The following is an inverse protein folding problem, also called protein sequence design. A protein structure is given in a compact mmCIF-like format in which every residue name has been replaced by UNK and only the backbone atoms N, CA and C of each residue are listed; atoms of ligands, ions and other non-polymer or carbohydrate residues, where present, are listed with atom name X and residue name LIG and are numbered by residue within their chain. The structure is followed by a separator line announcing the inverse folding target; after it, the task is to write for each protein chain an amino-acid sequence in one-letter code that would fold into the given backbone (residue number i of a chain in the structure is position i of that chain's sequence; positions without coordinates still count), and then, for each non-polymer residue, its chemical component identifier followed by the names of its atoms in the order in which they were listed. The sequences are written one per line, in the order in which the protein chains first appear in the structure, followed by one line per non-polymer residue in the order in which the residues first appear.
data_IF_390265421050
#
_entry.id   IF_390265421050
#
_cell.length_a   1.000
_cell.length_b   1.000
_cell.length_c   1.000
_cell.angle_alpha   90.00
_cell.angle_beta   90.00
_cell.angle_gamma   90.00
#
_symmetry.space_group_name_H-M   'P 1'
#
loop_
_entity.id
_entity.type
_entity.pdbx_description
1 polymer ?
#
# COMPACT_ATOMS: atom_id res chain seq x y z
N UNK A 1 11.61 9.77 -14.35
CA UNK A 1 10.34 9.06 -14.49
C UNK A 1 9.39 9.89 -15.74
N UNK A 2 9.63 9.16 -17.05
CA UNK A 2 8.94 9.79 -18.17
C UNK A 2 7.56 9.49 -18.33
N UNK A 3 6.91 8.54 -17.75
CA UNK A 3 5.24 8.14 -18.05
C UNK A 3 4.26 8.94 -16.83
N UNK A 4 4.74 9.06 -15.95
CA UNK A 4 3.75 9.48 -14.62
C UNK A 4 3.46 8.55 -13.47
N UNK A 5 3.36 7.21 -14.09
CA UNK A 5 3.32 6.16 -13.33
C UNK A 5 3.36 6.36 -11.76
N UNK A 6 4.64 6.48 -11.49
CA UNK A 6 5.50 6.30 -9.89
C UNK A 6 5.33 7.82 -9.69
N UNK A 7 5.09 8.57 -8.64
CA UNK A 7 5.14 9.81 -7.68
C UNK A 7 6.47 9.60 -6.67
N UNK A 8 7.18 10.60 -6.90
CA UNK A 8 9.05 10.35 -6.19
C UNK A 8 8.48 11.72 -5.09
N UNK A 9 9.15 11.42 -3.95
CA UNK A 9 9.22 12.58 -3.09
C UNK A 9 10.59 12.68 -3.26
N UNK A 10 11.01 14.03 -3.25
CA UNK A 10 12.15 14.73 -3.23
C UNK A 10 12.99 14.31 -1.60
N UNK A 11 14.56 14.07 -1.99
CA UNK A 11 15.26 14.30 -0.93
C UNK A 11 15.55 12.15 -0.61
N UNK A 12 16.62 12.22 0.37
CA UNK A 12 16.78 10.92 0.48
C UNK A 12 16.50 10.25 1.69
N UNK A 13 15.16 10.48 2.44
CA UNK A 13 14.71 10.49 3.68
C UNK A 13 12.86 10.03 2.94
N UNK A 14 12.01 9.19 3.71
CA UNK A 14 10.69 8.71 3.53
C UNK A 14 10.06 9.78 4.17
N UNK A 15 9.15 10.45 3.34
CA UNK A 15 8.29 12.25 3.74
C UNK A 15 7.12 11.37 4.36
N UNK A 16 7.20 10.71 5.79
CA UNK A 16 5.55 10.05 5.93
C UNK A 16 4.46 11.38 6.29
N UNK A 17 5.08 12.37 6.73
CA UNK A 17 3.79 13.66 6.32
C UNK A 17 2.76 13.85 4.62
N UNK A 18 3.65 13.54 3.54
CA UNK A 18 3.40 12.96 2.33
C UNK A 18 2.49 12.14 2.37
N UNK A 19 2.83 11.14 2.68
CA UNK A 19 2.45 9.61 2.73
C UNK A 19 0.86 9.72 3.64
N UNK A 20 0.66 10.56 4.96
CA UNK A 20 -0.33 10.45 5.76
C UNK A 20 -1.66 11.23 4.59
N UNK A 21 -0.87 12.66 4.26
CA UNK A 21 -2.04 13.56 3.15
C UNK A 21 -2.42 12.75 2.01
N UNK A 22 -1.29 12.10 0.98
CA UNK A 22 -2.16 11.15 0.34
C UNK A 22 -3.38 9.88 1.12
N UNK A 23 -2.80 9.29 1.86
CA UNK A 23 -3.99 8.40 2.31
C UNK A 23 -5.24 9.19 3.16
N UNK A 24 -4.99 10.27 3.10
CA UNK A 24 -6.32 11.60 4.00
C UNK A 24 -7.50 11.99 2.29
N UNK A 25 -6.33 11.99 1.36
CA UNK A 25 -6.96 12.31 0.15
C UNK A 25 -7.74 11.41 -0.63
N UNK A 26 -7.48 9.65 -0.53
CA UNK A 26 -7.54 8.70 -0.75
C UNK A 26 -8.71 8.09 0.25
N UNK A 27 -8.83 8.87 1.42
CA UNK A 27 -9.92 8.00 1.99
C UNK A 27 -11.12 9.92 2.18
N UNK A 28 -11.27 10.46 1.11
CA UNK A 28 -12.00 11.37 0.54
C UNK A 28 -12.69 10.55 -0.34
N UNK A 29 -11.91 10.12 -0.95
CA UNK A 29 -12.73 9.04 -2.37
C UNK A 29 -13.13 8.03 -2.47
N UNK A 30 -12.65 7.01 -1.22
CA UNK A 30 -12.17 5.46 -0.94
C UNK A 30 -13.36 5.80 0.78
N UNK A 31 -14.20 4.76 0.55
CA UNK A 31 -14.51 4.17 2.20
C UNK A 31 -13.51 3.21 2.71
N UNK A 32 -12.11 3.65 3.09
CA UNK A 32 -10.79 3.02 3.36
C UNK A 32 -11.74 2.41 5.04
N UNK A 33 -11.89 0.76 4.77
CA UNK A 33 -11.96 0.04 5.57
C UNK A 33 -10.71 0.04 7.22
N UNK A 34 -9.72 -0.52 6.69
CA UNK A 34 -8.74 -0.66 7.44
C UNK A 34 -6.71 -0.34 6.71
N UNK A 35 -6.50 0.01 7.18
CA UNK A 35 -5.03 0.23 7.01
C UNK A 35 -4.07 -0.41 7.57
N UNK A 36 -3.75 -0.95 7.27
CA UNK A 36 -2.55 -2.05 7.69
C UNK A 36 -1.35 -1.15 7.59
N UNK A 37 -0.08 -1.27 8.46
CA UNK A 37 1.22 -1.01 8.50
C UNK A 37 2.29 -1.39 9.17
N UNK A 38 3.42 -1.64 8.59
CA UNK A 38 4.30 -2.22 8.89
C UNK A 38 4.55 -1.09 10.54
N UNK A 39 4.85 -1.99 11.72
CA UNK A 39 5.34 -1.78 12.50
C UNK A 39 7.07 -0.80 12.78
N UNK A 40 7.70 -1.18 12.25
CA UNK A 40 9.14 -0.85 12.09
C UNK A 40 8.85 1.66 12.18
N UNK A 41 9.25 2.34 12.74
CA UNK A 41 9.65 3.53 12.54
C UNK A 41 8.23 4.29 11.71
N UNK A 42 7.26 3.70 11.79
CA UNK A 42 5.53 4.24 11.64
C UNK A 42 4.95 4.47 12.49
N UNK A 43 5.03 4.42 13.99
CA UNK A 43 4.09 4.83 15.28
C UNK A 43 3.93 6.53 15.06
N UNK A 44 4.22 7.10 14.90
CA UNK A 44 3.51 8.64 14.09
C UNK A 44 2.57 8.53 13.14
N UNK A 45 3.05 7.89 12.29
CA UNK A 45 2.05 8.01 11.26
C UNK A 45 0.54 7.28 11.43
N UNK A 46 1.26 5.90 12.38
CA UNK A 46 -0.08 5.43 13.10
C UNK A 46 -1.24 6.62 13.72
N UNK A 47 -0.57 7.29 14.78
CA UNK A 47 -1.02 7.93 15.26
C UNK A 47 -1.93 9.00 15.12
N UNK A 48 -1.20 9.44 13.92
CA UNK A 48 -2.21 10.70 12.97
C UNK A 48 -3.06 10.28 12.51
N UNK A 49 -3.03 8.93 11.72
CA UNK A 49 -4.11 8.46 10.44
C UNK A 49 -5.07 7.91 11.90
N UNK A 50 -5.15 7.74 13.25
CA UNK A 50 -6.40 7.51 14.09
C UNK A 50 -6.93 8.62 14.59
N UNK A 51 -6.19 9.70 14.94
CA UNK A 51 -6.42 10.80 14.70
C UNK A 51 -7.39 11.31 13.90
N UNK A 52 -7.62 11.07 12.69
CA UNK A 52 -8.19 11.06 11.66
C UNK A 52 -9.57 10.19 11.42
N UNK A 53 -9.46 9.37 12.16
CA UNK A 53 -10.42 8.15 12.58
C UNK A 53 -10.49 6.75 11.46
N UNK A 54 -9.20 7.12 11.13
CA UNK A 54 -9.16 5.93 10.49
C UNK A 54 -8.96 4.76 11.05
N UNK A 55 -9.52 3.40 11.17
CA UNK A 55 -9.36 2.21 11.49
C UNK A 55 -7.62 1.68 11.10
N UNK A 56 -6.53 1.47 12.50
CA UNK A 56 -5.26 1.29 12.14
C UNK A 56 -4.76 0.24 12.26
N UNK A 57 -4.12 -1.12 11.96
CA UNK A 57 -3.83 -2.36 12.55
C UNK A 57 -2.25 -2.25 12.26
N UNK A 58 -1.24 -3.05 13.17
CA UNK A 58 -0.51 -3.01 12.79
C UNK A 58 -0.43 -4.71 11.66
N UNK A 59 0.62 -4.56 10.52
CA UNK A 59 0.85 -5.87 9.50
C UNK A 59 2.33 -5.98 9.50
N UNK A 60 3.21 -6.53 10.50
CA UNK A 60 4.58 -6.94 10.32
C UNK A 60 4.50 -7.49 9.07
N UNK A 61 5.73 -6.64 8.00
CA UNK A 61 6.28 -6.83 7.12
C UNK A 61 7.25 -8.39 7.03
N UNK A 62 7.31 -9.36 7.67
CA UNK A 62 7.84 -10.62 7.56
C UNK A 62 7.67 -10.92 6.21
N UNK A 63 8.47 -12.20 6.16
CA UNK A 63 8.13 -13.30 5.44
C UNK A 63 7.40 -13.93 6.27
N UNK A 64 6.62 -14.65 7.67
CA UNK A 64 6.41 -15.50 8.25
C UNK A 64 4.63 -15.16 7.93
N UNK A 65 4.47 -13.45 7.86
CA UNK A 65 2.89 -12.99 7.96
C UNK A 65 3.05 -12.98 6.21
N UNK A 66 3.63 -12.56 5.16
CA UNK A 66 3.87 -12.56 3.97
C UNK A 66 3.43 -13.64 2.96
N UNK A 67 4.29 -14.83 3.63
CA UNK A 67 4.56 -15.71 2.30
C UNK A 67 2.71 -16.92 2.53
N UNK A 68 2.06 -16.57 3.25
CA UNK A 68 0.12 -17.11 3.23
C UNK A 68 -0.12 -16.30 2.55
N UNK A 69 -0.13 -15.17 2.48
CA UNK A 69 -0.68 -13.87 1.73
C UNK A 69 -0.35 -14.20 0.42
N UNK A 70 1.20 -13.58 0.45
CA UNK A 70 1.64 -13.82 -1.51
C UNK A 70 1.22 -15.00 -2.09
N UNK A 71 1.09 -16.64 -1.17
CA UNK A 71 0.78 -17.51 -2.19
C UNK A 71 -0.60 -17.54 -2.53
N UNK A 72 -1.87 -17.17 -1.06
CA UNK A 72 -3.14 -16.81 -1.33
C UNK A 72 -3.10 -15.63 -2.90
N UNK A 73 -2.42 -15.08 -2.58
CA UNK A 73 -2.71 -13.74 -3.95
C UNK A 73 -2.36 -14.56 -5.20
N UNK A 74 -1.03 -15.28 -5.62
CA UNK A 74 -0.91 -15.64 -6.47
C UNK A 74 -1.79 -16.92 -7.72
N UNK A 75 -2.90 -17.21 -6.45
CA UNK A 75 -4.07 -18.07 -7.10
C UNK A 75 -5.14 -16.91 -7.20
N UNK A 76 -4.91 -15.73 -6.73
CA UNK A 76 -6.18 -15.14 -7.39
C UNK A 76 -5.73 -14.14 -8.88
N UNK A 77 -4.38 -14.17 -8.58
CA UNK A 77 -3.93 -13.17 -10.18
C UNK A 77 -3.93 -14.78 -10.97
N UNK A 78 -3.86 -15.72 -10.87
CA UNK A 78 -4.05 -17.06 -11.45
C UNK A 78 -5.32 -17.75 -12.17
N UNK A 79 -6.36 -17.05 -11.36
CA UNK A 79 -7.60 -16.75 -11.49
C UNK A 79 -8.36 -15.84 -12.26
N UNK A 80 -7.43 -14.85 -12.78
CA UNK A 80 -7.56 -13.99 -13.10
C UNK A 80 -8.27 -12.80 -12.55
N UNK A 81 -8.67 -13.35 -11.05
CA UNK A 81 -9.76 -11.87 -10.63
C UNK A 81 -9.08 -11.31 -10.14
N UNK A 82 -7.87 -10.44 -10.69
CA UNK A 82 -7.10 -9.35 -9.81
C UNK A 82 -7.55 -8.16 -11.20
N UNK A 83 -8.20 -6.96 -10.92
CA UNK A 83 -7.97 -5.59 -11.81
C UNK A 83 -7.23 -4.95 -11.59
N UNK A 84 -6.31 -4.72 -12.36
CA UNK A 84 -5.09 -3.34 -12.02
C UNK A 84 -5.50 -2.47 -13.43
N UNK A 85 -6.42 -2.09 -13.98
CA UNK A 85 -6.47 -1.38 -14.74
C UNK A 85 -5.50 -0.72 -15.97
N UNK A 86 -4.78 -2.21 -16.30
CA UNK A 86 -3.91 -1.62 -17.34
C UNK A 86 -2.51 -0.77 -17.33
N UNK A 87 -2.82 -0.69 -15.54
CA UNK A 87 -1.95 -0.03 -14.55
C UNK A 87 -0.35 -0.76 -15.30
N UNK A 88 0.97 -0.34 -15.82
CA UNK A 88 2.30 -0.81 -16.33
C UNK A 88 3.04 -1.63 -15.14
N UNK A 89 3.12 -0.71 -14.19
CA UNK A 89 3.98 -0.88 -12.84
C UNK A 89 3.30 -2.60 -12.03
N UNK A 90 1.82 -2.09 -12.16
CA UNK A 90 1.13 -3.60 -11.66
C UNK A 90 1.42 -4.66 -12.42
N UNK A 91 0.78 -4.78 -13.34
CA UNK A 91 1.51 -5.39 -14.80
C UNK A 91 2.77 -6.25 -14.97
N UNK A 92 4.06 -5.33 -14.79
CA UNK A 92 5.02 -5.74 -14.85
C UNK A 92 5.62 -6.49 -13.40
N UNK A 93 4.94 -6.64 -12.21
CA UNK A 93 4.90 -6.90 -10.84
C UNK A 93 3.90 -8.13 -10.50
N UNK A 94 2.90 -8.15 -11.87
CA UNK A 94 1.99 -9.57 -11.56
C UNK A 94 2.00 -10.20 -12.87
N UNK A 95 2.56 -10.35 -13.19
CA UNK A 95 3.36 -11.02 -14.76
C UNK A 95 3.48 -12.35 -13.86
N UNK A 96 2.87 -13.37 -13.90
CA UNK A 96 3.30 -15.24 -13.55
C UNK A 96 3.82 -15.51 -14.94
N UNK A 97 4.74 -16.52 -14.96
CA UNK A 97 5.02 -16.85 -16.49
C UNK A 97 3.97 -17.08 -17.31
#
# INVERSE_FOLDING_TARGET
MKAGWIRTTPGDCIDYDRIRDDILRDAETFNIRLVGFDTWNATHLRTQLQGAGLEVEPFQQTYLKFSPVAKSFEVFVNRKVVRHRGDPVLAWRLVTW
#
